data_IF_069772880817
#
_entry.id   IF_069772880817
#
_cell.length_a   1.000
_cell.length_b   1.000
_cell.length_c   1.000
_cell.angle_alpha   90.00
_cell.angle_beta   90.00
_cell.angle_gamma   90.00
#
_symmetry.space_group_name_H-M   'P 1'
#
loop_
_entity.id
_entity.type
_entity.pdbx_description
1 polymer ?
#
# COMPACT_ATOMS: atom_id res chain seq x y z
N UNK A 1 -14.32 -28.05 -13.72
CA UNK A 1 -12.86 -28.10 -13.69
C UNK A 1 -12.21 -27.79 -12.01
N UNK A 2 -12.82 -28.97 -11.10
CA UNK A 2 -12.76 -28.76 -9.77
C UNK A 2 -11.21 -27.97 -9.56
N UNK A 3 -11.34 -26.69 -8.98
CA UNK A 3 -10.46 -26.08 -8.85
C UNK A 3 -10.12 -26.45 -7.42
N UNK A 4 -8.23 -26.93 -7.64
CA UNK A 4 -7.71 -27.37 -6.25
C UNK A 4 -7.70 -25.86 -5.98
N UNK A 5 -8.34 -25.68 -4.74
CA UNK A 5 -7.85 -24.06 -3.62
C UNK A 5 -6.51 -24.79 -2.85
N UNK A 6 -5.58 -23.80 -3.09
CA UNK A 6 -4.69 -24.37 -2.24
C UNK A 6 -4.13 -23.56 -0.89
N UNK A 7 -5.22 -23.85 -0.38
CA UNK A 7 -5.42 -23.43 1.36
C UNK A 7 -4.28 -23.06 2.09
N UNK A 8 -3.09 -24.41 1.74
CA UNK A 8 -1.86 -24.42 2.40
C UNK A 8 -0.73 -23.77 1.73
N UNK A 9 -1.08 -23.05 0.87
CA UNK A 9 -0.34 -21.51 0.19
C UNK A 9 -0.62 -20.20 1.07
N UNK A 10 -2.03 -20.28 1.13
CA UNK A 10 -1.89 -18.96 1.39
C UNK A 10 -1.97 -18.89 3.02
N UNK A 11 -1.91 -20.21 3.85
CA UNK A 11 -1.55 -20.19 5.37
C UNK A 11 0.17 -19.83 5.35
N UNK A 12 0.58 -20.90 4.48
CA UNK A 12 2.50 -20.99 4.59
C UNK A 12 2.40 -18.83 4.26
N UNK A 13 2.01 -18.29 2.99
CA UNK A 13 2.38 -17.57 2.63
C UNK A 13 2.07 -16.12 3.67
N UNK A 14 0.72 -16.22 4.30
CA UNK A 14 0.66 -15.25 5.65
C UNK A 14 1.26 -15.28 6.79
N UNK A 15 1.01 -17.21 7.37
CA UNK A 15 2.42 -16.66 8.88
C UNK A 15 3.22 -16.68 8.41
N UNK A 16 4.25 -16.61 7.48
CA UNK A 16 6.06 -16.33 7.38
C UNK A 16 5.77 -15.10 6.81
N UNK A 17 5.34 -14.32 6.32
CA UNK A 17 5.11 -12.55 6.14
C UNK A 17 5.20 -12.54 6.81
N UNK A 18 3.92 -12.26 7.86
CA UNK A 18 3.91 -11.57 8.93
C UNK A 18 5.12 -11.77 9.88
N UNK A 19 5.23 -13.05 10.11
CA UNK A 19 6.77 -13.57 10.68
C UNK A 19 8.36 -12.71 10.88
N UNK A 20 8.34 -12.67 9.42
CA UNK A 20 9.42 -12.40 9.14
C UNK A 20 9.34 -11.18 8.92
N UNK A 21 8.20 -9.96 8.54
CA UNK A 21 7.96 -8.57 8.95
C UNK A 21 7.90 -8.46 10.28
N UNK A 22 7.39 -8.53 11.43
CA UNK A 22 7.63 -9.20 12.53
C UNK A 22 9.45 -8.92 12.69
N UNK A 23 10.34 -10.23 12.59
CA UNK A 23 11.52 -10.53 12.63
C UNK A 23 12.73 -9.16 12.31
N UNK A 24 12.21 -8.24 11.01
CA UNK A 24 12.83 -7.31 10.23
C UNK A 24 12.77 -6.02 11.99
N UNK A 25 11.47 -5.90 13.33
CA UNK A 25 11.24 -5.25 14.63
C UNK A 25 12.51 -5.61 15.30
N UNK A 26 13.00 -6.93 15.53
CA UNK A 26 13.22 -7.71 16.02
C UNK A 26 15.27 -7.83 15.79
N UNK A 27 15.67 -7.52 14.92
CA UNK A 27 16.83 -7.86 14.26
C UNK A 27 17.92 -5.79 14.65
N UNK A 28 19.05 -6.04 14.86
CA UNK A 28 19.86 -5.15 15.24
C UNK A 28 21.06 -4.61 14.67
N UNK A 29 21.05 -5.81 13.38
CA UNK A 29 22.20 -5.69 12.27
C UNK A 29 21.31 -5.30 11.20
N UNK A 30 21.66 -4.14 9.90
CA UNK A 30 20.97 -3.72 9.03
C UNK A 30 21.12 -4.52 7.90
N UNK A 31 21.92 -5.60 8.02
CA UNK A 31 22.24 -6.48 7.15
C UNK A 31 20.73 -7.73 7.20
N UNK A 32 20.98 -8.30 8.70
CA UNK A 32 19.70 -8.64 9.09
C UNK A 32 18.70 -8.47 8.93
N UNK A 33 18.49 -6.76 9.06
CA UNK A 33 17.12 -6.31 8.41
C UNK A 33 16.53 -6.11 6.93
N UNK A 34 17.81 -6.48 6.11
CA UNK A 34 17.54 -6.79 4.29
C UNK A 34 17.49 -8.21 4.45
N UNK A 35 17.64 -8.94 4.91
CA UNK A 35 17.62 -10.51 5.03
C UNK A 35 15.96 -10.92 4.97
N UNK A 36 15.34 -10.59 6.16
CA UNK A 36 14.07 -10.74 6.58
C UNK A 36 13.04 -9.72 5.81
N UNK A 37 13.56 -8.62 5.04
CA UNK A 37 12.92 -7.97 4.06
C UNK A 37 12.38 -8.83 2.76
N UNK A 38 13.86 -9.61 2.29
CA UNK A 38 13.79 -10.25 1.41
C UNK A 38 12.65 -11.38 1.44
N UNK A 39 13.28 -12.35 2.97
CA UNK A 39 12.26 -13.81 3.16
C UNK A 39 11.01 -13.08 3.11
N UNK A 40 10.20 -12.30 3.38
CA UNK A 40 9.00 -11.37 3.63
C UNK A 40 8.63 -11.54 2.08
N UNK A 41 9.21 -11.18 1.77
CA UNK A 41 8.72 -10.90 0.06
C UNK A 41 8.39 -11.75 -1.00
N UNK A 42 9.22 -13.07 -0.70
CA UNK A 42 9.34 -14.12 -1.40
C UNK A 42 7.93 -14.88 -0.97
N UNK A 43 8.24 -15.09 0.57
CA UNK A 43 7.65 -16.10 1.25
C UNK A 43 5.72 -15.71 0.97
N UNK A 44 5.62 -14.11 0.25
CA UNK A 44 3.89 -14.12 0.14
C UNK A 44 3.59 -13.93 -1.35
N UNK A 45 4.97 -14.50 -2.17
CA UNK A 45 4.86 -15.21 -3.83
C UNK A 45 4.16 -16.49 -3.90
N UNK A 46 4.23 -17.61 -2.75
CA UNK A 46 3.67 -18.66 -3.36
C UNK A 46 1.28 -18.11 -2.90
N UNK A 47 1.39 -17.69 -2.59
CA UNK A 47 -0.46 -17.01 -2.51
C UNK A 47 -1.01 -16.73 -3.83
N UNK A 48 0.19 -16.21 -4.52
CA UNK A 48 -0.17 -15.70 -5.76
C UNK A 48 -0.59 -16.94 -6.53
N UNK A 49 -0.06 -17.17 -6.45
CA UNK A 49 -0.58 -18.83 -7.21
C UNK A 49 -1.94 -20.06 -6.77
N UNK A 50 -2.50 -19.17 -5.57
CA UNK A 50 -3.79 -20.11 -4.86
C UNK A 50 -5.05 -20.15 -5.78
N UNK A 51 -5.25 -19.07 -6.93
CA UNK A 51 -6.40 -19.43 -7.84
C UNK A 51 -5.73 -19.42 -9.31
N UNK A 52 -6.34 -20.54 -10.17
CA UNK A 52 -5.94 -21.07 -11.31
C UNK A 52 -5.18 -19.12 -12.30
N UNK A 53 -4.56 -19.44 -12.47
CA UNK A 53 -3.73 -18.02 -13.17
C UNK A 53 -4.21 -17.75 -14.53
N UNK A 54 -5.00 -16.98 -15.03
CA UNK A 54 -5.07 -16.18 -16.21
C UNK A 54 -3.61 -15.63 -16.22
N UNK A 55 -3.87 -15.46 -18.19
CA UNK A 55 -2.37 -14.58 -18.55
C UNK A 55 -1.97 -14.02 -17.90
N UNK A 56 -2.28 -12.89 -17.61
CA UNK A 56 -2.18 -11.39 -16.77
C UNK A 56 -1.15 -12.14 -15.36
N UNK A 57 -1.65 -13.40 -15.02
CA UNK A 57 -0.82 -13.36 -13.79
C UNK A 57 0.25 -13.38 -14.05
N UNK A 58 1.05 -14.02 -14.72
CA UNK A 58 3.16 -14.19 -15.01
C UNK A 58 3.37 -13.35 -15.22
N UNK A 59 2.58 -12.15 -16.09
CA UNK A 59 3.23 -10.89 -16.41
C UNK A 59 3.41 -9.92 -14.91
N UNK A 60 2.04 -10.40 -14.33
CA UNK A 60 2.19 -9.42 -12.88
C UNK A 60 3.78 -10.04 -11.68
N UNK A 61 3.52 -11.39 -11.74
CA UNK A 61 4.27 -12.28 -10.99
C UNK A 61 5.57 -11.74 -11.33
N UNK A 62 6.10 -12.02 -13.24
CA UNK A 62 7.40 -11.14 -13.63
C UNK A 62 7.90 -10.18 -13.50
N UNK A 63 6.61 -8.86 -13.13
CA UNK A 63 6.86 -7.35 -12.85
C UNK A 63 7.43 -7.55 -11.18
N UNK A 64 6.94 -8.30 -10.28
CA UNK A 64 6.62 -8.13 -8.85
C UNK A 64 8.30 -8.77 -8.76
N UNK A 65 8.92 -9.93 -9.09
CA UNK A 65 9.91 -10.10 -8.51
C UNK A 65 11.27 -9.15 -9.64
N UNK A 66 11.10 -8.83 -10.62
CA UNK A 66 12.03 -8.01 -11.24
C UNK A 66 11.99 -6.94 -10.37
N UNK A 67 11.32 -6.11 -10.17
CA UNK A 67 10.86 -4.77 -8.96
C UNK A 67 11.63 -5.27 -7.62
N UNK A 68 11.27 -6.23 -7.07
CA UNK A 68 11.63 -6.89 -6.06
C UNK A 68 13.24 -7.13 -6.25
N UNK A 69 13.87 -7.64 -7.18
CA UNK A 69 15.10 -7.98 -7.08
C UNK A 69 16.25 -6.17 -7.74
N UNK A 70 15.58 -5.65 -8.20
CA UNK A 70 16.18 -4.72 -8.58
C UNK A 70 16.33 -3.42 -7.02
N UNK A 71 15.23 -3.51 -6.41
CA UNK A 71 14.67 -2.24 -5.44
C UNK A 71 16.28 -3.16 -4.48
N UNK A 72 16.21 -4.76 -4.05
CA UNK A 72 16.77 -5.86 -3.33
C UNK A 72 18.48 -5.09 -3.33
N UNK A 73 18.71 -5.07 -4.91
CA UNK A 73 19.89 -5.03 -5.40
C UNK A 73 20.65 -3.36 -5.16
N UNK A 74 20.34 -2.59 -5.29
CA UNK A 74 20.02 -1.10 -4.79
C UNK A 74 20.27 -1.07 -3.55
N UNK A 75 19.95 -1.46 -2.36
CA UNK A 75 19.51 -1.24 -1.05
C UNK A 75 20.87 -2.30 -0.51
N UNK A 76 21.58 -3.31 -1.36
CA UNK A 76 22.61 -4.40 -0.85
C UNK A 76 23.97 -3.22 -1.34
N UNK A 77 23.84 -3.01 -2.31
CA UNK A 77 24.98 -1.96 -2.78
C UNK A 77 25.03 -0.81 -2.11
N UNK A 78 23.89 -0.40 -1.67
CA UNK A 78 23.86 1.28 -0.75
C UNK A 78 24.77 0.50 0.98
N UNK A 79 23.87 -0.81 0.98
CA UNK A 79 24.48 -1.38 2.40
C UNK A 79 26.47 -1.74 2.62
N UNK A 80 26.95 -2.02 1.14
CA UNK A 80 27.97 -2.24 0.94
C UNK A 80 29.13 -1.15 0.82
N UNK A 81 28.94 -0.21 0.26
CA UNK A 81 29.30 1.17 -0.20
C UNK A 81 28.62 2.08 0.66
N UNK A 82 29.82 2.93 1.38
CA UNK A 82 29.27 4.42 2.50
C UNK A 82 28.78 5.28 1.64
N UNK A 83 29.80 5.33 0.32
CA UNK A 83 29.37 6.43 -0.87
C UNK A 83 27.81 6.24 -1.95
N UNK A 84 27.78 5.36 -1.35
CA UNK A 84 26.56 5.10 -2.28
C UNK A 84 24.91 4.73 -1.21
N UNK A 85 25.10 5.40 -0.76
CA UNK A 85 24.00 6.01 0.39
C UNK A 85 22.70 5.82 -0.18
N UNK A 86 22.91 7.12 -0.79
CA UNK A 86 21.34 7.14 -1.83
C UNK A 86 20.82 6.26 -2.17
N UNK A 87 21.62 5.00 -2.62
CA UNK A 87 21.05 3.65 -2.50
C UNK A 87 20.14 2.90 -2.10
N UNK A 88 19.99 3.09 -0.75
CA UNK A 88 19.54 2.51 0.09
C UNK A 88 18.32 3.49 0.12
N UNK A 89 18.01 4.70 -0.25
CA UNK A 89 16.89 5.34 -0.59
C UNK A 89 15.92 5.10 -1.84
N UNK A 90 16.52 5.09 -2.95
CA UNK A 90 16.48 4.60 -4.55
C UNK A 90 15.62 2.96 -3.86
N UNK A 91 16.48 2.12 -3.45
CA UNK A 91 15.74 0.80 -3.42
C UNK A 91 14.76 0.70 -2.29
N UNK A 92 14.27 1.65 -1.48
CA UNK A 92 12.89 2.28 -0.84
C UNK A 92 11.93 2.66 -1.69
N UNK A 93 12.05 3.27 -2.07
CA UNK A 93 11.20 4.25 -3.09
C UNK A 93 10.69 3.40 -4.42
N UNK A 94 11.96 2.28 -4.66
CA UNK A 94 11.02 1.36 -5.53
C UNK A 94 10.49 0.17 -5.21
N UNK A 95 10.71 -0.20 -3.80
CA UNK A 95 9.74 -1.28 -3.23
C UNK A 95 8.38 -1.04 -2.27
N UNK A 96 8.40 0.32 -1.99
CA UNK A 96 7.35 0.94 -1.61
C UNK A 96 6.73 1.56 -2.78
N UNK A 97 7.04 1.28 -3.99
CA UNK A 97 6.39 2.04 -4.95
C UNK A 97 6.24 3.05 -5.34
N UNK A 98 6.84 4.08 -4.58
CA UNK A 98 6.59 5.78 -4.65
C UNK A 98 6.93 6.12 -6.05
N UNK A 99 6.78 7.41 -6.10
CA UNK A 99 6.99 8.25 -7.55
C UNK A 99 8.66 8.40 -7.49
N UNK A 100 9.51 7.99 -8.68
CA UNK A 100 9.04 7.79 -10.36
C UNK A 100 8.21 6.32 -10.29
N UNK A 101 8.38 5.25 -9.32
CA UNK A 101 8.13 4.05 -9.54
C UNK A 101 7.15 3.52 -8.82
N UNK A 102 5.74 4.17 -9.18
CA UNK A 102 4.78 3.93 -8.76
C UNK A 102 4.10 2.87 -9.84
N UNK A 103 4.15 2.63 -11.01
CA UNK A 103 3.35 1.81 -12.01
C UNK A 103 3.55 0.59 -12.00
N UNK A 104 4.33 -0.15 -11.22
CA UNK A 104 4.78 -1.13 -11.32
C UNK A 104 3.80 -2.43 -10.44
N UNK A 105 3.48 -1.71 -9.33
CA UNK A 105 2.39 -1.76 -8.39
C UNK A 105 0.87 -2.02 -9.00
N UNK A 106 0.74 -0.71 -9.93
CA UNK A 106 -0.69 -1.04 -10.50
C UNK A 106 -0.84 -2.22 -11.27
N UNK A 107 0.54 -2.61 -12.27
CA UNK A 107 0.80 -4.01 -13.08
C UNK A 107 0.28 -4.74 -11.77
N UNK A 108 1.14 -5.28 -11.27
CA UNK A 108 0.93 -5.97 -10.03
C UNK A 108 -0.53 -6.75 -9.49
N UNK A 109 -0.95 -5.22 -9.07
CA UNK A 109 -2.11 -5.46 -8.59
C UNK A 109 -3.31 -5.95 -9.66
N UNK A 110 -3.80 -5.40 -10.31
CA UNK A 110 -4.27 -6.08 -11.75
C UNK A 110 -4.37 -7.61 -12.21
N UNK A 111 -3.26 -7.92 -11.99
CA UNK A 111 -2.70 -9.58 -11.99
C UNK A 111 -3.23 -10.52 -10.89
N UNK A 112 -3.41 -10.19 -9.74
CA UNK A 112 -2.96 -10.77 -8.60
C UNK A 112 -4.61 -11.12 -7.85
N UNK A 113 -4.81 -11.96 -7.35
CA UNK A 113 -5.88 -11.86 -6.11
C UNK A 113 -5.63 -10.74 -4.69
N UNK A 114 -6.66 -10.78 -4.11
CA UNK A 114 -7.28 -9.84 -2.91
C UNK A 114 -6.46 -10.08 -1.97
N UNK A 115 -5.77 -11.33 -1.36
CA UNK A 115 -4.67 -11.75 -0.74
C UNK A 115 -3.43 -11.54 -0.74
N UNK A 116 -2.97 -11.57 -1.98
CA UNK A 116 -1.34 -10.86 -2.37
C UNK A 116 -2.08 -9.37 -2.31
N UNK A 117 -2.76 -8.74 -2.92
CA UNK A 117 -2.93 -7.55 -2.88
C UNK A 117 -2.81 -6.99 -1.30
N UNK A 118 -3.64 -7.86 0.07
CA UNK A 118 -3.65 -7.53 1.29
C UNK A 118 -2.15 -7.95 2.04
N UNK A 119 -0.82 -8.53 1.60
CA UNK A 119 0.17 -9.05 1.84
C UNK A 119 1.21 -8.01 1.40
N UNK A 120 1.21 -7.40 -0.19
CA UNK A 120 1.67 -6.38 -0.40
C UNK A 120 1.56 -4.80 -0.24
N UNK A 121 0.30 -4.42 -0.02
CA UNK A 121 -0.05 -3.29 0.06
C UNK A 121 -0.37 -2.91 1.64
N UNK A 122 -0.37 -3.97 2.79
CA UNK A 122 -0.25 -3.71 3.87
C UNK A 122 0.47 -4.75 4.98
N UNK A 123 1.23 -6.00 4.94
CA UNK A 123 2.17 -6.39 5.36
C UNK A 123 3.83 -6.20 4.97
N UNK A 124 3.54 -6.00 3.86
CA UNK A 124 4.93 -5.48 3.24
C UNK A 124 5.58 -4.27 3.15
N UNK A 125 4.53 -3.49 4.17
CA UNK A 125 4.81 -2.07 4.25
C UNK A 125 4.89 -1.86 5.90
N UNK A 126 4.97 -2.76 6.63
CA UNK A 126 5.17 -2.72 7.86
C UNK A 126 6.56 -2.64 8.15
N UNK A 127 7.79 -2.60 7.38
CA UNK A 127 9.04 -2.76 7.30
C UNK A 127 9.38 -0.16 7.14
N UNK A 128 8.33 0.18 6.70
CA UNK A 128 8.65 1.65 6.54
C UNK A 128 8.51 2.54 8.21
N UNK A 129 7.89 1.75 9.17
CA UNK A 129 8.44 2.26 10.72
C UNK A 129 9.81 2.69 11.24
N UNK A 130 10.39 1.54 10.58
CA UNK A 130 12.14 1.84 10.91
C UNK A 130 12.83 2.72 9.95
N UNK A 131 12.02 3.58 9.11
CA UNK A 131 13.10 4.45 8.11
C UNK A 131 13.70 5.62 8.71
N UNK A 132 12.69 5.97 9.72
CA UNK A 132 13.79 6.69 10.86
C UNK A 132 14.68 6.26 11.40
N UNK A 133 14.68 5.04 11.42
CA UNK A 133 16.12 4.96 12.58
C UNK A 133 17.40 4.67 11.23
N UNK A 134 16.61 4.38 10.07
CA UNK A 134 17.68 4.20 9.34
C UNK A 134 18.42 4.67 8.45
N UNK A 135 17.39 6.18 8.02
CA UNK A 135 17.88 7.64 7.93
C UNK A 135 18.32 8.86 8.71
N UNK A 136 18.70 8.75 9.79
CA UNK A 136 18.88 9.34 11.11
C UNK A 136 20.25 10.76 10.22
N UNK A 137 20.80 10.55 9.10
CA UNK A 137 22.07 10.99 9.16
C UNK A 137 21.36 11.55 7.49
N UNK A 138 21.10 12.88 7.54
CA UNK A 138 21.37 13.83 6.32
C UNK A 138 20.10 14.28 6.24
N UNK A 139 19.67 16.07 6.22
CA UNK A 139 19.42 16.72 5.55
C UNK A 139 18.58 16.84 4.41
N UNK A 140 19.20 16.47 3.10
CA UNK A 140 19.53 16.44 1.91
C UNK A 140 18.53 15.70 1.04
N UNK A 141 18.76 14.01 1.51
CA UNK A 141 17.94 12.83 1.30
C UNK A 141 16.24 13.51 1.80
N UNK A 142 16.28 13.80 3.81
CA UNK A 142 15.02 14.20 3.65
C UNK A 142 13.87 14.92 3.06
N UNK A 143 14.74 16.28 2.01
CA UNK A 143 13.99 16.94 1.29
C UNK A 143 13.52 15.79 0.27
N UNK A 144 14.33 15.16 -0.69
CA UNK A 144 13.77 14.47 -1.32
C UNK A 144 12.89 13.66 -1.20
N UNK A 145 12.81 13.04 -0.08
CA UNK A 145 11.62 12.06 0.39
C UNK A 145 10.40 12.93 0.51
N UNK A 146 10.53 14.38 0.85
CA UNK A 146 9.08 14.65 1.11
C UNK A 146 8.56 15.11 -0.31
N UNK A 147 9.43 15.83 -1.23
CA UNK A 147 9.11 15.54 -2.79
C UNK A 147 8.35 14.33 -3.22
N UNK A 148 9.16 13.26 -3.08
CA UNK A 148 8.54 12.29 -3.82
C UNK A 148 7.09 12.04 -2.92
N UNK A 149 6.91 12.32 -2.02
CA UNK A 149 5.83 12.21 -0.88
C UNK A 149 4.58 12.96 -1.50
N UNK A 150 5.21 13.95 -1.58
CA UNK A 150 4.21 15.22 -2.72
C UNK A 150 3.64 14.84 -3.75
N UNK A 151 4.64 14.21 -4.45
CA UNK A 151 4.07 14.28 -6.00
C UNK A 151 3.41 12.60 -5.95
N UNK A 152 3.87 11.69 -5.09
CA UNK A 152 2.67 10.36 -5.50
C UNK A 152 1.47 11.14 -4.27
N UNK A 153 0.87 11.78 -3.98
CA UNK A 153 0.04 12.26 -3.07
C UNK A 153 -0.91 12.95 -4.36
N UNK A 154 -0.33 13.75 -4.89
CA UNK A 154 -0.31 14.75 -6.22
C UNK A 154 -1.12 13.81 -7.61
N UNK A 155 -0.47 12.93 -7.75
CA UNK A 155 -0.50 11.65 -8.98
C UNK A 155 -1.93 10.96 -8.21
N UNK A 156 -1.78 10.35 -7.31
CA UNK A 156 -2.99 9.15 -6.97
C UNK A 156 -4.04 10.15 -6.88
N UNK A 157 -4.08 11.32 -6.61
CA UNK A 157 -5.28 12.61 -6.40
C UNK A 157 -5.69 12.81 -7.75
N UNK A 158 -5.07 12.74 -9.23
CA UNK A 158 -5.71 12.83 -10.02
C UNK A 158 -5.76 11.17 -10.91
N UNK A 159 -5.09 10.48 -10.52
CA UNK A 159 -5.38 8.67 -10.98
C UNK A 159 -6.98 8.58 -10.75
N UNK A 160 -7.49 8.59 -9.62
CA UNK A 160 -8.30 8.78 -9.34
C UNK A 160 -9.95 8.89 -10.22
N UNK A 161 -9.13 9.77 -11.80
CA UNK A 161 -10.09 10.45 -12.17
C UNK A 161 -10.21 10.06 -13.82
N UNK A 162 -8.83 9.68 -13.79
CA UNK A 162 -8.38 9.34 -15.06
C UNK A 162 -8.17 7.59 -14.97
N UNK A 163 -7.67 6.59 -13.92
CA UNK A 163 -7.36 5.49 -14.10
C UNK A 163 -7.84 4.72 -13.09
N UNK A 164 -8.84 4.57 -12.71
CA UNK A 164 -9.74 4.12 -12.24
C UNK A 164 -10.82 2.61 -12.80
N UNK A 165 -10.24 2.04 -13.58
CA UNK A 165 -11.51 0.60 -14.15
C UNK A 165 -12.31 0.14 -13.05
N UNK A 166 -11.36 -0.08 -12.28
CA UNK A 166 -11.59 -1.60 -11.07
C UNK A 166 -11.18 -1.01 -9.65
N UNK A 167 -11.89 -1.68 -8.80
CA UNK A 167 -11.35 -2.10 -7.34
C UNK A 167 -9.99 -2.24 -7.11
N UNK A 168 -9.00 -2.54 -7.94
CA UNK A 168 -7.49 -3.22 -7.84
C UNK A 168 -6.90 -1.62 -8.36
N UNK A 169 -7.10 -0.92 -9.00
CA UNK A 169 -6.68 0.68 -8.86
C UNK A 169 -7.09 1.22 -8.07
N UNK A 170 -8.76 1.39 -7.47
CA UNK A 170 -8.79 2.29 -6.38
C UNK A 170 -8.20 1.82 -4.87
N UNK A 171 -7.60 0.45 -4.84
CA UNK A 171 -6.95 0.00 -3.58
C UNK A 171 -6.03 0.60 -3.68
N UNK A 172 -5.21 0.28 -5.25
CA UNK A 172 -3.87 0.82 -5.38
C UNK A 172 -3.61 2.42 -5.01
N UNK A 173 -4.25 3.15 -5.38
CA UNK A 173 -4.72 4.68 -4.99
C UNK A 173 -4.42 5.15 -3.38
N UNK A 174 -5.31 4.28 -2.86
CA UNK A 174 -5.65 4.17 -1.45
C UNK A 174 -3.84 3.99 -0.92
N UNK A 175 -3.46 2.99 -0.94
CA UNK A 175 -2.68 2.08 -0.47
C UNK A 175 -1.22 2.73 -1.23
N UNK A 176 -1.40 3.73 -1.38
CA UNK A 176 0.20 4.12 -2.23
C UNK A 176 -0.08 5.76 -1.39
N UNK A 177 -1.07 6.41 -1.47
CA UNK A 177 -1.24 7.53 -0.72
C UNK A 177 -0.97 7.46 0.89
N UNK A 178 -1.28 5.97 1.19
CA UNK A 178 -1.38 5.73 2.78
C UNK A 178 0.34 5.80 2.86
N UNK A 179 1.40 4.93 2.23
CA UNK A 179 2.87 5.20 2.93
C UNK A 179 3.17 6.01 2.96
N UNK A 180 2.99 6.97 1.74
CA UNK A 180 3.77 8.38 1.37
C UNK A 180 3.27 9.39 2.49
N UNK A 181 1.76 9.10 3.44
CA UNK A 181 1.68 9.58 4.77
C UNK A 181 2.04 9.52 5.79
N UNK A 182 2.66 8.01 6.11
CA UNK A 182 3.24 7.51 6.90
C UNK A 182 4.56 7.50 7.01
N UNK A 183 5.03 7.35 5.62
CA UNK A 183 6.61 7.71 5.90
C UNK A 183 6.86 9.27 6.09
N UNK A 184 5.80 10.43 5.82
CA UNK A 184 6.20 11.71 6.65
C UNK A 184 5.77 11.63 7.61
N UNK A 185 4.88 10.80 8.46
CA UNK A 185 4.31 10.74 9.86
C UNK A 185 5.85 9.59 10.69
N UNK A 186 6.53 8.94 10.07
CA UNK A 186 7.52 8.50 10.85
C UNK A 186 8.38 8.85 10.82
N UNK A 187 8.73 10.10 10.14
CA UNK A 187 10.22 11.27 9.96
C UNK A 187 10.01 12.35 11.12
N UNK A 188 8.45 12.69 11.03
CA UNK A 188 8.02 14.12 12.08
C UNK A 188 7.08 13.24 13.75
N UNK A 189 7.00 12.34 13.53
CA UNK A 189 6.70 11.84 15.00
C UNK A 189 7.17 10.94 15.65
N UNK A 190 7.39 10.27 17.12
CA UNK A 190 7.48 9.42 17.71
C UNK A 190 7.14 7.77 17.04
N UNK A 191 7.77 7.06 16.86
CA UNK A 191 7.42 5.52 16.95
C UNK A 191 5.95 5.01 17.31
N UNK A 192 5.27 5.70 18.59
CA UNK A 192 4.57 5.28 18.88
C UNK A 192 2.92 6.05 18.12
N UNK A 193 3.07 7.10 17.62
CA UNK A 193 1.72 8.15 16.96
C UNK A 193 1.89 6.94 15.51
N UNK A 194 3.14 7.05 14.69
CA UNK A 194 3.63 6.36 13.74
C UNK A 194 2.66 4.62 14.13
N UNK A 195 2.85 4.06 14.87
CA UNK A 195 2.67 2.82 15.04
C UNK A 195 1.29 2.63 14.87
N UNK A 196 0.60 3.68 16.03
CA UNK A 196 -0.92 3.70 16.07
C UNK A 196 -1.96 3.77 14.69
N UNK A 197 -1.08 4.86 14.05
CA UNK A 197 -1.35 4.70 12.54
C UNK A 197 -1.17 3.69 11.48
N UNK A 198 -0.36 2.64 11.46
CA UNK A 198 0.03 1.59 11.08
C UNK A 198 -0.92 0.56 11.52
N UNK A 199 -0.85 0.11 12.32
CA UNK A 199 -1.68 -0.25 13.42
C UNK A 199 -3.42 -0.23 13.40
N UNK A 200 -3.98 0.67 12.85
CA UNK A 200 -4.98 1.31 12.65
C UNK A 200 -5.32 1.09 11.11
N UNK A 201 -4.33 1.52 10.30
CA UNK A 201 -4.44 0.72 8.95
C UNK A 201 -4.43 -0.49 8.46
N UNK A 202 -3.50 -1.44 9.41
CA UNK A 202 -3.62 -2.36 8.89
C UNK A 202 -4.90 -3.31 9.04
N UNK A 203 -5.62 -3.06 10.70
CA UNK A 203 -7.50 -3.32 11.04
C UNK A 203 -8.13 -2.96 9.62
N UNK A 204 -8.30 -1.86 9.40
CA UNK A 204 -8.96 -1.26 8.13
C UNK A 204 -8.99 -1.85 7.42
N UNK A 205 -7.55 -2.16 6.87
CA UNK A 205 -7.48 -2.80 5.35
C UNK A 205 -7.60 -4.30 5.50
N UNK A 206 -7.62 -5.19 6.77
CA UNK A 206 -7.94 -6.50 6.92
C UNK A 206 -9.67 -6.37 6.60
N UNK A 207 -10.66 -5.30 7.23
CA UNK A 207 -11.56 -5.61 6.75
C UNK A 207 -12.44 -5.01 5.51
N UNK A 208 -11.51 -4.41 5.59
CA UNK A 208 -11.80 -3.74 3.72
C UNK A 208 -11.76 -4.57 2.78
N UNK A 209 -10.28 -5.86 2.71
CA UNK A 209 -9.97 -7.02 2.00
C UNK A 209 -10.79 -8.17 2.41
N UNK A 210 -11.44 -8.22 2.99
CA UNK A 210 -12.05 -9.28 4.03
C UNK A 210 -13.63 -8.77 2.88
N UNK A 211 -14.39 -7.25 2.55
CA UNK A 211 -15.23 -7.16 2.30
C UNK A 211 -15.02 -7.10 0.24
N UNK A 212 -14.15 -6.75 -0.07
CA UNK A 212 -13.45 -7.08 -1.71
C UNK A 212 -13.56 -9.24 -1.91
N UNK A 213 -13.41 -9.30 -0.89
CA UNK A 213 -13.27 -10.89 -1.14
C UNK A 213 -14.84 -11.28 -1.37
N UNK A 214 -15.60 -10.80 -0.37
CA UNK A 214 -17.07 -11.36 0.05
C UNK A 214 -17.66 -10.26 -1.14
N UNK A 215 -17.41 -9.22 -1.98
CA UNK A 215 -17.78 -8.75 -3.25
C UNK A 215 -17.52 -9.54 -4.35
N UNK A 216 -16.12 -10.32 -4.43
CA UNK A 216 -16.02 -11.14 -5.25
C UNK A 216 -16.67 -12.63 -5.65
N UNK A 217 -17.38 -12.69 -4.56
CA UNK A 217 -18.74 -14.22 -4.61
C UNK A 217 -19.94 -13.12 -5.00
N UNK A 218 -20.40 -12.47 -4.58
CA UNK A 218 -21.84 -11.88 -4.81
C UNK A 218 -21.48 -10.93 -6.20
N UNK A 219 -22.30 -11.07 -7.01
CA UNK A 219 -22.44 -10.02 -7.89
C UNK A 219 -23.36 -8.72 -8.05
N UNK A 220 -23.19 -7.73 -7.11
CA UNK A 220 -23.56 -6.71 -6.62
C UNK A 220 -22.77 -5.83 -5.58
N UNK A 221 -22.53 -4.90 -5.46
CA UNK A 221 -22.58 -3.75 -4.57
C UNK A 221 -23.82 -3.95 -3.51
N UNK A 222 -25.11 -3.76 -4.33
CA UNK A 222 -26.39 -3.54 -3.96
C UNK A 222 -26.92 -4.04 -2.52
N UNK A 223 -26.47 -5.43 -1.63
CA UNK A 223 -26.73 -6.03 -0.87
C UNK A 223 -25.90 -5.64 0.02
N UNK A 224 -25.07 -4.89 0.09
CA UNK A 224 -23.82 -4.60 1.45
C UNK A 224 -23.34 -3.19 1.30
N UNK A 225 -24.49 -2.44 1.18
CA UNK A 225 -24.45 -0.55 1.12
C UNK A 225 -23.99 -0.15 2.01
N UNK A 226 -24.49 -0.49 3.31
CA UNK A 226 -23.70 -0.08 5.08
C UNK A 226 -22.25 -0.36 4.87
N UNK A 227 -22.07 -1.88 4.98
CA UNK A 227 -20.48 -2.24 5.20
C UNK A 227 -19.82 -1.06 4.16
N UNK A 228 -19.90 -0.80 2.96
CA UNK A 228 -19.43 0.09 2.10
C UNK A 228 -19.23 1.65 2.41
N UNK A 229 -20.54 1.89 3.12
CA UNK A 229 -20.50 3.35 3.86
C UNK A 229 -19.51 3.41 4.73
N UNK A 230 -19.71 2.53 5.73
CA UNK A 230 -18.83 2.31 7.35
C UNK A 230 -17.45 2.11 6.93
N UNK A 231 -17.21 1.59 5.83
CA UNK A 231 -15.73 0.81 5.39
C UNK A 231 -14.53 2.39 4.51
N UNK A 232 -15.06 2.68 3.72
CA UNK A 232 -14.97 3.82 2.17
C UNK A 232 -15.73 4.79 2.81
N UNK A 233 -16.31 5.18 3.26
CA UNK A 233 -16.99 6.63 3.04
C UNK A 233 -16.72 7.67 4.80
N UNK A 234 -16.11 8.24 4.41
CA UNK A 234 -15.55 9.46 5.95
C UNK A 234 -17.29 9.83 6.34
N UNK A 235 -17.49 9.15 7.59
CA UNK A 235 -18.79 9.76 8.08
C UNK A 235 -18.78 9.58 9.66
N UNK A 236 -19.12 10.07 10.35
CA UNK A 236 -18.90 10.41 11.76
C UNK A 236 -18.43 9.34 12.56
N UNK A 237 -19.21 8.36 12.25
CA UNK A 237 -18.93 6.97 12.68
C UNK A 237 -17.92 5.67 11.94
N UNK A 238 -17.18 6.30 10.57
CA UNK A 238 -16.40 5.36 9.86
C UNK A 238 -15.08 5.23 9.94
N UNK A 239 -14.82 3.89 9.97
CA UNK A 239 -13.28 3.92 10.54
C UNK A 239 -12.47 4.43 9.50
N UNK A 240 -12.42 5.13 8.46
CA UNK A 240 -11.49 5.91 7.83
C UNK A 240 -10.89 7.32 8.09
N UNK A 241 -12.25 8.06 9.08
CA UNK A 241 -12.30 9.04 9.97
C UNK A 241 -11.27 9.54 11.00
N UNK A 242 -11.14 7.62 11.54
CA UNK A 242 -10.21 7.79 12.51
C UNK A 242 -8.75 7.93 11.56
N UNK A 243 -9.14 7.10 10.97
CA UNK A 243 -7.19 6.73 9.95
C UNK A 243 -7.13 8.28 9.85
N UNK A 244 -7.93 9.26 9.09
CA UNK A 244 -7.35 10.36 8.56
C UNK A 244 -6.97 11.14 9.73
N UNK A 245 -7.54 11.30 10.24
CA UNK A 245 -7.47 12.15 11.37
C UNK A 245 -5.92 11.92 12.32
N UNK A 246 -6.20 10.77 12.57
CA UNK A 246 -4.68 10.27 12.93
C UNK A 246 -3.35 10.42 12.10
N UNK A 247 -3.65 10.28 11.05
CA UNK A 247 -2.40 11.07 10.02
C UNK A 247 -2.44 12.63 9.91
N UNK A 248 -3.63 12.92 9.84
CA UNK A 248 -3.45 14.68 9.99
C UNK A 248 -2.53 15.01 11.42
N UNK A 249 -2.64 14.38 12.64
CA UNK A 249 -2.35 14.91 13.52
C UNK A 249 -0.59 14.51 13.67
N UNK A 250 -0.76 13.03 13.08
CA UNK A 250 1.01 13.28 12.80
C UNK A 250 2.10 13.63 11.33
N UNK A 251 1.19 14.70 10.71
CA UNK A 251 1.34 15.63 9.51
C UNK A 251 1.75 16.94 9.84
N UNK A 252 0.98 17.35 11.01
CA UNK A 252 0.32 18.76 11.28
C UNK A 252 1.68 19.66 11.50
N UNK A 253 2.78 18.91 12.33
CA UNK A 253 3.87 19.06 12.23
C UNK A 253 5.32 19.22 11.74
N UNK A 254 4.80 18.43 10.48
CA UNK A 254 5.89 18.13 9.06
C UNK A 254 5.72 19.33 8.36
N UNK A 255 5.01 19.69 7.58
CA UNK A 255 4.95 20.74 6.38
C UNK A 255 3.92 21.05 6.01
N UNK A 256 3.24 22.36 5.45
CA UNK A 256 2.15 22.67 5.10
C UNK A 256 1.53 22.17 4.05
N UNK A 257 2.89 22.16 3.27
CA UNK A 257 2.67 21.37 1.73
C UNK A 257 1.99 20.24 1.74
N UNK A 258 2.81 19.23 2.07
CA UNK A 258 2.16 17.78 2.30
C UNK A 258 0.64 17.90 3.06
N UNK A 259 0.04 18.63 3.81
CA UNK A 259 -1.23 18.61 4.57
C UNK A 259 -2.20 19.06 3.21
N UNK A 260 -1.68 19.93 2.37
CA UNK A 260 -2.63 20.74 1.70
C UNK A 260 -2.82 19.79 0.56
N UNK A 261 -1.96 19.36 -0.02
CA UNK A 261 -2.23 17.81 -0.87
C UNK A 261 -2.75 17.07 -0.18
N UNK A 262 -2.48 16.43 0.92
CA UNK A 262 -3.41 15.37 1.48
C UNK A 262 -4.87 15.92 1.51
N UNK A 263 -5.01 17.01 1.81
CA UNK A 263 -6.48 17.52 1.76
C UNK A 263 -7.31 17.49 0.53
N UNK A 264 -6.48 17.69 -0.50
CA UNK A 264 -6.71 17.82 -2.20
C UNK A 264 -6.85 16.38 -2.48
N UNK A 265 -6.32 15.50 -2.00
CA UNK A 265 -6.61 13.92 -2.10
C UNK A 265 -7.64 13.45 -1.31
N UNK A 266 -7.90 13.38 -0.21
CA UNK A 266 -8.46 13.01 0.11
C UNK A 266 -10.13 13.53 0.22
N UNK A 267 -10.54 14.81 -0.38
CA UNK A 267 -11.67 15.48 -0.89
C UNK A 267 -11.36 14.34 -2.67
N UNK A 268 -10.25 14.32 -3.23
CA UNK A 268 -10.80 13.50 -4.64
C UNK A 268 -11.37 12.54 -4.50
N UNK A 269 -10.83 11.34 -3.45
CA UNK A 269 -11.03 9.99 -2.94
C UNK A 269 -12.45 10.00 -2.39
N UNK A 270 -13.03 10.76 -1.70
CA UNK A 270 -14.00 10.81 -1.21
C UNK A 270 -15.34 10.95 -1.73
N UNK A 271 -14.85 12.21 -3.01
CA UNK A 271 -16.21 12.38 -4.19
C UNK A 271 -16.07 11.78 -5.25
N UNK A 272 -15.02 10.57 -5.60
CA UNK A 272 -15.15 9.59 -5.93
C UNK A 272 -15.86 8.48 -5.92
N UNK A 273 -15.52 7.94 -4.53
CA UNK A 273 -16.52 7.17 -3.70
C UNK A 273 -17.73 7.33 -3.43
N UNK A 274 -18.29 8.78 -3.16
CA UNK A 274 -19.50 9.33 -3.07
C UNK A 274 -20.33 8.93 -4.44
N UNK A 275 -19.59 9.37 -5.51
CA UNK A 275 -19.84 9.32 -7.12
C UNK A 275 -20.39 7.56 -7.45
N UNK A 276 -19.33 6.56 -7.12
CA UNK A 276 -19.15 5.23 -6.66
C UNK A 276 -20.47 4.88 -6.29
N UNK A 277 -21.21 5.44 -5.62
CA UNK A 277 -22.21 4.91 -4.79
C UNK A 277 -23.14 5.52 -5.35
N UNK A 278 -23.29 6.87 -5.53
CA UNK A 278 -24.48 6.84 -6.61
C UNK A 278 -24.72 6.08 -7.64
N UNK A 279 -23.97 6.19 -8.51
CA UNK A 279 -23.94 5.15 -9.87
C UNK A 279 -24.99 3.92 -9.44
N UNK A 280 -24.30 3.14 -8.65
CA UNK A 280 -25.08 2.09 -8.39
C UNK A 280 -26.09 2.45 -7.48
N UNK A 281 -26.57 3.19 -7.37
CA UNK A 281 -28.24 3.18 -6.53
C UNK A 281 -28.89 4.07 -8.02
N UNK A 282 -28.80 5.11 -8.01
CA UNK A 282 -30.02 6.45 -8.50
C UNK A 282 -29.62 6.35 -10.26
N UNK A 283 -28.46 5.60 -11.07
CA UNK A 283 -28.02 6.34 -12.46
C UNK A 283 -27.77 4.95 -13.24
N UNK A 284 -28.90 4.88 -14.40
CA UNK A 284 -28.89 4.16 -15.34
C UNK A 284 -28.09 5.04 -16.40
N UNK A 285 -27.59 5.82 -16.06
CA UNK A 285 -26.77 6.53 -16.91
C UNK A 285 -25.05 6.31 -16.90
N UNK A 286 -24.75 5.01 -17.88
CA UNK A 286 -23.25 4.61 -17.91
C UNK A 286 -22.08 5.83 -17.48
N UNK A 287 -21.77 5.89 -16.68
CA UNK A 287 -20.33 6.32 -16.70
C UNK A 287 -19.24 4.86 -17.45
N UNK A 288 -18.87 5.00 -18.50
CA UNK A 288 -18.26 3.83 -18.88
C UNK A 288 -16.67 4.04 -18.14
N UNK A 289 -16.47 3.30 -17.11
CA UNK A 289 -15.29 2.92 -16.67
C UNK A 289 -14.02 2.83 -17.49
N UNK A 290 -13.99 3.65 -18.63
CA UNK A 290 -13.42 3.76 -19.90
C UNK A 290 -14.15 2.48 -21.10
#
# INVERSE_FOLDING_TARGET
>A
MFMRLHIDLVVFSFVLSLFFCALCGFVDTILGFWIFLELAGLSAVPCLFYYGGGLNFYSSLMVYIIMAGVSSAFLLGGLLFSELYFFILVGFIIKLGLFPFMFWVYAVFVGSNWLFIFLLSVVLKFPALFFNFLFQLGGALLVLLYVDCFFTIMLCSLLFWVCSPGWEYVWCHISLSSISTLLVACFCTDFVLSGFIYGYYFFWASCCICYFLYLSSVDGVKEVFWVFCFLFLVTPLSLPLFYKLSVCVGIVYSSVYILVIWSVYSFSEQFFLYKLAGDSYLSGTFNSWC
#
